data_IF_839479467798
#
_entry.id   IF_839479467798
#
_cell.length_a   1.000
_cell.length_b   1.000
_cell.length_c   1.000
_cell.angle_alpha   90.00
_cell.angle_beta   90.00
_cell.angle_gamma   90.00
#
_symmetry.space_group_name_H-M   'P 1'
#
loop_
_entity.id
_entity.type
_entity.pdbx_description
1 polymer ?
#
# COMPACT_ATOMS: atom_id res chain seq x y z
N UNK A 1 -6.50 3.71 -25.59
CA UNK A 1 -5.61 4.00 -24.37
C UNK A 1 -3.88 5.05 -24.86
N UNK A 2 -3.30 5.76 -24.11
CA UNK A 2 -2.56 6.21 -24.57
C UNK A 2 -1.04 5.21 -24.14
N UNK A 3 -1.23 4.74 -22.81
CA UNK A 3 -0.30 3.77 -22.70
C UNK A 3 0.05 2.88 -23.76
N UNK A 4 -0.68 1.98 -24.78
CA UNK A 4 -1.00 0.88 -25.52
C UNK A 4 -0.20 1.78 -26.64
N UNK A 5 -0.38 3.26 -27.23
CA UNK A 5 0.43 3.84 -28.07
C UNK A 5 1.72 3.68 -27.69
N UNK A 6 1.79 4.21 -26.39
CA UNK A 6 3.54 4.66 -25.94
C UNK A 6 4.61 3.16 -26.34
N UNK A 7 3.43 2.52 -25.92
CA UNK A 7 4.10 1.01 -26.14
C UNK A 7 4.45 0.60 -27.87
N UNK A 8 3.46 0.93 -28.26
CA UNK A 8 3.24 0.97 -29.39
C UNK A 8 4.81 1.84 -30.42
N UNK A 9 5.12 2.77 -29.99
CA UNK A 9 6.15 3.78 -30.34
C UNK A 9 7.37 3.24 -30.21
N UNK A 10 7.28 2.30 -28.83
CA UNK A 10 8.53 1.54 -28.34
C UNK A 10 9.63 0.04 -29.45
N UNK A 11 7.74 -0.47 -29.65
CA UNK A 11 7.82 -1.58 -31.06
C UNK A 11 8.75 -0.84 -32.12
N UNK A 12 7.90 0.57 -32.73
CA UNK A 12 8.48 1.00 -33.71
C UNK A 12 9.73 1.34 -33.44
N UNK A 13 10.22 1.83 -32.47
CA UNK A 13 11.67 2.35 -32.35
C UNK A 13 12.97 0.95 -32.74
N UNK A 14 12.40 0.05 -32.03
CA UNK A 14 12.90 -1.08 -31.90
C UNK A 14 13.25 -1.94 -33.23
N UNK A 15 12.52 -1.72 -34.07
CA UNK A 15 12.19 -2.25 -35.14
C UNK A 15 13.02 -1.02 -36.68
N UNK A 16 13.10 0.04 -36.27
CA UNK A 16 13.49 0.99 -36.95
C UNK A 16 15.25 0.94 -36.76
N UNK A 17 15.77 0.76 -35.38
CA UNK A 17 17.21 0.56 -35.11
C UNK A 17 17.48 -0.42 -35.43
N UNK A 18 16.81 -2.07 -35.59
CA UNK A 18 17.40 -2.81 -36.45
C UNK A 18 18.05 -2.69 -37.68
N UNK A 19 18.00 -1.47 -38.25
CA UNK A 19 18.45 -1.14 -39.58
C UNK A 19 19.36 0.32 -40.10
N UNK A 20 20.46 0.40 -38.56
CA UNK A 20 21.42 1.16 -39.48
C UNK A 20 21.38 2.94 -38.87
N UNK A 21 20.54 2.89 -37.81
CA UNK A 21 20.48 3.56 -37.35
C UNK A 21 20.41 4.19 -35.34
N UNK A 22 21.88 4.11 -34.78
CA UNK A 22 22.05 3.92 -33.02
C UNK A 22 21.68 5.35 -32.71
N UNK A 23 21.28 6.24 -33.21
CA UNK A 23 21.03 7.19 -32.51
C UNK A 23 19.26 7.50 -31.79
N UNK A 24 18.68 6.69 -32.21
CA UNK A 24 17.06 6.40 -31.99
C UNK A 24 17.53 5.24 -30.86
N UNK A 25 18.86 4.49 -30.60
CA UNK A 25 17.93 3.30 -29.41
C UNK A 25 17.14 4.02 -28.10
N UNK A 26 15.97 2.67 -27.93
CA UNK A 26 15.51 3.18 -26.68
C UNK A 26 16.40 3.02 -25.42
N UNK A 27 16.69 4.11 -24.60
CA UNK A 27 17.28 4.55 -23.61
C UNK A 27 16.30 4.29 -22.26
N UNK A 28 16.83 4.33 -20.73
CA UNK A 28 16.45 4.38 -19.50
C UNK A 28 15.19 5.19 -19.45
N UNK A 29 15.05 6.38 -20.23
CA UNK A 29 13.99 7.21 -20.45
C UNK A 29 12.71 7.13 -20.75
N UNK A 30 13.45 6.41 -21.93
CA UNK A 30 12.18 5.95 -23.01
C UNK A 30 11.24 4.72 -22.66
N UNK A 31 11.73 3.51 -21.36
CA UNK A 31 11.18 2.59 -20.88
C UNK A 31 10.83 3.16 -19.43
N UNK A 32 11.05 4.37 -18.93
CA UNK A 32 10.44 5.16 -17.83
C UNK A 32 9.33 5.69 -18.31
N UNK A 33 9.39 6.31 -19.64
CA UNK A 33 7.94 7.41 -19.59
C UNK A 33 6.49 6.23 -19.73
N UNK A 34 6.81 4.72 -20.77
CA UNK A 34 6.15 3.65 -21.02
C UNK A 34 5.34 2.94 -19.96
N UNK A 35 6.66 2.91 -18.99
CA UNK A 35 6.28 2.69 -17.45
C UNK A 35 5.41 3.42 -16.83
N UNK A 36 5.49 4.30 -16.75
CA UNK A 36 4.78 5.77 -16.06
C UNK A 36 3.44 6.00 -16.82
N UNK A 37 3.61 5.01 -18.44
CA UNK A 37 2.01 5.68 -18.75
C UNK A 37 0.85 4.54 -19.00
N UNK A 38 1.68 3.72 -18.25
CA UNK A 38 1.01 2.15 -17.78
C UNK A 38 0.74 2.11 -16.47
N UNK A 39 1.39 3.04 -15.35
CA UNK A 39 1.04 3.09 -13.98
C UNK A 39 -0.41 4.16 -13.80
N UNK A 40 -0.54 4.78 -15.02
CA UNK A 40 -1.71 5.89 -15.36
C UNK A 40 -3.00 5.37 -15.47
N UNK A 41 -2.66 3.84 -16.19
CA UNK A 41 -3.61 3.42 -17.31
C UNK A 41 -4.68 2.54 -16.39
N UNK A 42 -6.16 2.42 -16.91
CA UNK A 42 -6.85 1.70 -16.11
C UNK A 42 -7.07 0.12 -16.79
N UNK A 43 -6.37 0.27 -17.36
CA UNK A 43 -6.68 -1.19 -18.48
C UNK A 43 -5.93 -1.89 -17.49
N UNK A 44 -7.10 -3.56 -17.89
CA UNK A 44 -6.74 -4.66 -16.69
C UNK A 44 -5.27 -5.19 -16.90
N UNK A 45 -4.87 -4.97 -17.95
CA UNK A 45 -3.70 -5.83 -18.13
C UNK A 45 -2.31 -5.11 -18.59
N UNK A 46 -2.80 -3.62 -17.68
CA UNK A 46 -1.77 -2.41 -17.61
C UNK A 46 0.02 -3.34 -16.38
N UNK A 47 -0.76 -3.55 -15.62
CA UNK A 47 0.44 -4.45 -14.83
C UNK A 47 1.09 -5.33 -15.12
N UNK A 48 0.54 -6.70 -16.03
CA UNK A 48 1.77 -7.32 -16.51
C UNK A 48 2.21 -6.77 -17.85
N UNK A 49 1.49 -6.10 -18.20
CA UNK A 49 2.89 -5.17 -19.29
C UNK A 49 3.78 -4.42 -19.17
N UNK A 50 3.39 -3.65 -18.18
CA UNK A 50 4.53 -3.14 -16.53
C UNK A 50 5.75 -4.07 -16.83
N UNK A 51 5.51 -5.18 -16.02
CA UNK A 51 5.99 -5.59 -15.95
C UNK A 51 7.00 -6.55 -17.25
N UNK A 52 6.30 -7.04 -18.20
CA UNK A 52 7.06 -7.25 -18.80
C UNK A 52 8.13 -6.36 -19.59
N UNK A 53 7.30 -5.09 -19.62
CA UNK A 53 8.63 -4.13 -20.33
C UNK A 53 9.77 -3.86 -19.15
N UNK A 54 9.62 -3.87 -18.36
CA UNK A 54 10.85 -3.96 -16.89
C UNK A 54 11.33 -5.70 -17.19
N UNK A 55 10.96 -6.47 -17.49
CA UNK A 55 12.03 -7.82 -17.66
C UNK A 55 12.51 -6.96 -19.05
N UNK A 56 12.42 -6.69 -19.85
CA UNK A 56 12.67 -6.75 -20.92
C UNK A 56 13.94 -5.71 -21.00
N UNK A 57 13.86 -4.43 -19.59
CA UNK A 57 14.58 -3.98 -19.76
C UNK A 57 16.14 -4.29 -18.97
N UNK A 58 15.72 -5.46 -18.27
CA UNK A 58 16.35 -5.73 -17.54
C UNK A 58 17.36 -7.36 -18.54
N UNK A 59 17.25 -7.72 -19.30
CA UNK A 59 17.14 -8.71 -20.17
C UNK A 59 17.94 -7.94 -21.37
N UNK A 60 17.77 -6.70 -21.86
CA UNK A 60 18.71 -5.81 -22.58
C UNK A 60 20.07 -5.22 -21.91
N UNK A 61 19.74 -4.81 -20.73
CA UNK A 61 20.97 -4.35 -19.79
C UNK A 61 22.05 -5.65 -19.64
N UNK A 62 21.72 -6.92 -19.95
CA UNK A 62 22.13 -8.26 -19.56
C UNK A 62 23.19 -8.77 -20.74
N UNK A 63 22.29 -7.76 -22.22
CA UNK A 63 22.82 -8.11 -23.19
C UNK A 63 23.70 -7.12 -23.73
N UNK A 64 24.53 -5.58 -22.45
CA UNK A 64 25.64 -5.02 -22.62
C UNK A 64 24.93 -3.97 -23.49
N UNK A 65 23.21 -3.63 -22.99
CA UNK A 65 22.60 -2.01 -23.41
C UNK A 65 22.55 -1.34 -22.30
N UNK A 66 22.90 0.36 -22.86
CA UNK A 66 22.34 0.71 -21.66
C UNK A 66 20.82 1.14 -21.39
N UNK A 67 20.58 0.69 -21.04
CA UNK A 67 19.19 0.44 -20.46
C UNK A 67 19.10 -0.54 -18.98
N UNK A 68 19.41 0.15 -18.48
CA UNK A 68 19.80 -0.06 -16.73
C UNK A 68 18.51 0.08 -16.14
N UNK A 69 17.60 -1.06 -15.65
CA UNK A 69 16.55 -0.47 -14.66
C UNK A 69 17.05 0.41 -13.42
N UNK A 70 16.03 0.92 -13.07
CA UNK A 70 15.96 2.31 -11.76
C UNK A 70 14.86 1.75 -11.04
N UNK A 71 15.28 2.65 -9.65
CA UNK A 71 14.20 2.66 -8.44
C UNK A 71 12.82 2.74 -9.42
N UNK A 72 13.15 4.27 -10.08
CA UNK A 72 11.42 4.13 -10.89
C UNK A 72 11.03 3.39 -11.54
N UNK A 73 11.65 2.82 -12.34
CA UNK A 73 11.32 1.43 -13.36
C UNK A 73 10.15 0.83 -12.34
N UNK A 74 11.14 -0.36 -11.37
CA UNK A 74 10.59 -1.01 -10.01
C UNK A 74 9.30 -0.20 -9.33
N UNK A 75 9.26 1.01 -8.86
CA UNK A 75 8.16 1.34 -8.19
C UNK A 75 7.06 1.33 -9.21
N UNK A 76 7.39 1.95 -10.36
CA UNK A 76 6.22 2.93 -11.52
C UNK A 76 5.17 1.00 -11.79
N UNK A 77 5.97 0.02 -11.62
CA UNK A 77 5.68 -1.63 -12.03
C UNK A 77 4.71 -1.81 -10.67
N UNK A 78 5.30 -1.74 -9.85
CA UNK A 78 4.84 -1.70 -7.82
C UNK A 78 3.59 -1.03 -8.60
N UNK A 79 3.61 -0.19 -8.33
CA UNK A 79 2.08 0.70 -7.92
C UNK A 79 1.17 0.18 -9.16
N UNK A 80 1.46 0.11 -10.41
CA UNK A 80 0.68 -0.39 -11.20
C UNK A 80 -0.29 -1.66 -10.74
N UNK A 81 0.48 -2.87 -10.07
CA UNK A 81 -0.05 -3.47 -9.24
C UNK A 81 -1.07 -3.32 -8.40
N UNK A 82 -0.49 -2.54 -7.39
CA UNK A 82 -0.92 -1.76 -6.52
C UNK A 82 -2.17 -0.92 -6.81
N UNK A 83 -2.47 -0.13 -8.00
CA UNK A 83 -3.35 0.24 -8.28
C UNK A 83 -4.40 -0.71 -8.90
N UNK A 84 -4.33 -1.87 -9.33
CA UNK A 84 -5.16 -3.10 -9.90
C UNK A 84 -5.21 -4.27 -8.64
N UNK A 85 -4.90 -4.03 -7.41
CA UNK A 85 -5.06 -4.88 -6.50
C UNK A 85 -6.62 -5.22 -6.27
N UNK A 86 -7.78 -4.10 -6.30
CA UNK A 86 -8.65 -4.87 -6.04
C UNK A 86 -9.37 -5.54 -6.86
N UNK A 87 -9.01 -5.75 -8.58
CA UNK A 87 -9.42 -6.49 -9.36
C UNK A 87 -8.84 -7.54 -9.58
N UNK A 88 -7.42 -7.89 -9.37
CA UNK A 88 -6.69 -8.78 -9.71
C UNK A 88 -6.27 -9.27 -8.11
N UNK A 89 -6.43 -10.47 -7.77
CA UNK A 89 -6.23 -10.96 -6.72
C UNK A 89 -4.68 -11.35 -6.45
N UNK A 90 -3.80 -11.61 -7.63
CA UNK A 90 -2.55 -11.75 -7.51
C UNK A 90 -1.97 -10.88 -7.72
N UNK A 91 -2.24 -9.63 -7.89
CA UNK A 91 -1.80 -8.24 -7.76
C UNK A 91 -0.89 -8.19 -6.58
N UNK A 92 -0.94 -8.20 -5.45
CA UNK A 92 -0.60 -7.85 -4.13
C UNK A 92 0.72 -8.87 -4.52
N UNK A 93 0.52 -10.34 -4.26
CA UNK A 93 1.51 -10.96 -4.37
C UNK A 93 2.62 -10.71 -5.83
N UNK A 94 2.09 -10.51 -7.05
CA UNK A 94 3.77 -9.98 -7.84
C UNK A 94 3.78 -8.60 -7.30
N UNK A 95 3.53 -7.50 -6.69
CA UNK A 95 3.93 -6.82 -5.99
C UNK A 95 5.06 -6.66 -5.08
N UNK A 96 4.88 -7.97 -4.44
CA UNK A 96 5.54 -8.10 -3.30
C UNK A 96 7.22 -8.78 -4.09
N UNK A 97 6.30 -10.15 -5.20
CA UNK A 97 7.86 -10.81 -6.19
C UNK A 97 8.63 -9.82 -6.86
N UNK A 98 7.94 -8.58 -7.34
CA UNK A 98 8.91 -7.66 -7.68
C UNK A 98 9.50 -6.94 -6.70
N UNK A 99 9.07 -6.37 -5.39
CA UNK A 99 9.78 -5.93 -4.82
C UNK A 99 11.24 -6.90 -3.87
N UNK A 100 10.99 -8.12 -3.89
CA UNK A 100 12.15 -9.33 -3.24
C UNK A 100 13.59 -9.27 -4.74
N UNK A 101 12.89 -8.91 -6.40
CA UNK A 101 13.68 -9.07 -6.99
C UNK A 101 14.43 -7.64 -7.12
N UNK A 102 13.85 -6.41 -6.80
CA UNK A 102 14.44 -5.20 -6.76
C UNK A 102 15.51 -5.32 -5.49
N UNK A 103 15.25 -5.96 -4.25
CA UNK A 103 16.28 -6.05 -2.80
C UNK A 103 17.21 -7.38 -3.54
N UNK A 104 17.17 -7.91 -4.63
CA UNK A 104 18.20 -8.89 -4.18
C UNK A 104 19.08 -8.73 -5.80
N UNK A 105 18.49 -7.80 -6.64
CA UNK A 105 19.20 -7.04 -7.77
C UNK A 105 20.13 -6.08 -6.82
N UNK A 106 19.53 -5.51 -5.71
CA UNK A 106 20.13 -4.39 -5.15
C UNK A 106 21.89 -4.55 -4.61
N UNK A 107 21.57 -5.97 -3.86
CA UNK A 107 22.93 -6.68 -3.37
C UNK A 107 22.61 -6.26 -1.39
N UNK A 108 23.65 -6.94 -0.56
CA UNK A 108 23.30 -6.42 0.84
C UNK A 108 24.28 -5.61 0.94
N UNK A 109 22.75 -4.46 0.90
CA UNK A 109 23.44 -3.27 1.84
C UNK A 109 24.14 -2.00 1.17
N UNK A 110 24.28 -2.15 -0.27
CA UNK A 110 24.97 -0.85 -0.88
C UNK A 110 23.63 0.21 -1.44
N UNK A 111 23.84 1.50 -1.18
CA UNK A 111 22.93 1.85 -2.07
C UNK A 111 23.10 2.16 -3.19
N UNK A 112 22.79 2.27 -4.54
CA UNK A 112 22.33 2.11 -5.48
C UNK A 112 21.48 2.48 -6.55
N UNK A 113 21.54 2.77 -7.42
CA UNK A 113 20.10 2.83 -8.49
C UNK A 113 19.01 2.35 -8.55
N UNK A 114 19.16 1.38 -7.66
CA UNK A 114 17.60 0.27 -7.98
C UNK A 114 17.59 -0.23 -6.35
N UNK A 115 18.48 0.11 -5.19
CA UNK A 115 17.46 0.25 -3.70
C UNK A 115 16.72 0.39 -3.77
N UNK A 116 15.65 -0.23 -3.35
CA UNK A 116 14.43 0.35 -2.83
C UNK A 116 14.36 1.02 -1.47
N UNK A 117 13.37 2.25 -1.38
CA UNK A 117 13.05 3.21 -0.54
C UNK A 117 11.38 3.39 -0.04
N UNK A 118 11.38 3.81 0.96
CA UNK A 118 10.12 4.07 1.38
C UNK A 118 8.77 4.17 0.52
N UNK A 119 8.97 4.41 -0.46
CA UNK A 119 8.17 4.73 -1.57
C UNK A 119 8.09 3.38 -2.12
N UNK A 120 8.85 2.88 -2.29
CA UNK A 120 8.57 1.31 -3.01
C UNK A 120 8.37 0.15 -2.09
N UNK A 121 8.28 -0.05 -0.86
CA UNK A 121 7.43 -0.49 0.09
C UNK A 121 5.92 -0.21 0.53
N UNK A 122 6.00 1.08 0.59
CA UNK A 122 4.94 1.67 0.31
C UNK A 122 4.01 1.21 -0.30
N UNK A 123 4.12 1.13 -1.70
CA UNK A 123 3.46 0.82 -2.68
C UNK A 123 2.95 -1.19 -2.67
N UNK A 124 3.53 -1.29 -2.42
CA UNK A 124 3.88 -2.94 -1.98
C UNK A 124 2.61 -3.21 -0.74
N UNK A 125 2.59 -2.41 0.44
CA UNK A 125 1.84 -2.57 1.52
C UNK A 125 0.43 -2.10 0.99
N UNK A 126 0.55 -1.34 0.24
CA UNK A 126 -0.73 -0.63 -0.21
C UNK A 126 -1.59 -1.71 -1.33
N UNK A 127 -0.79 -2.11 -1.85
CA UNK A 127 -1.37 -2.99 -2.67
C UNK A 127 -2.10 -4.62 -2.43
N UNK A 128 -1.51 -4.61 -0.91
CA UNK A 128 -2.13 -5.79 0.26
C UNK A 128 -2.81 -5.42 0.89
N UNK A 129 -2.99 -3.90 1.36
CA UNK A 129 -4.28 -3.57 2.08
C UNK A 129 -4.95 -3.15 1.31
N UNK A 130 -4.99 -3.46 -0.23
CA UNK A 130 -6.37 -3.19 -0.91
C UNK A 130 -6.33 -4.58 -1.30
N UNK A 131 -5.77 -5.43 -1.27
CA UNK A 131 -6.31 -6.84 -1.58
C UNK A 131 -7.56 -7.76 -0.76
N UNK A 132 -7.42 -8.40 -1.47
CA UNK A 132 -9.00 -9.57 -0.55
C UNK A 132 -8.34 -10.86 -0.47
N UNK A 133 -7.05 -11.13 -0.58
CA UNK A 133 -6.56 -12.12 -0.60
C UNK A 133 -6.05 -12.80 1.06
N UNK A 134 -6.49 -13.54 1.46
CA UNK A 134 -6.00 -14.20 2.92
C UNK A 134 -4.86 -13.98 3.13
N UNK A 135 -4.53 -13.09 4.42
CA UNK A 135 -2.99 -13.13 4.84
C UNK A 135 -2.19 -11.71 4.44
N UNK A 136 -3.02 -11.17 3.45
CA UNK A 136 -2.32 -9.63 2.74
C UNK A 136 -2.53 -9.20 3.88
N UNK A 137 -3.40 -8.47 4.63
CA UNK A 137 -2.54 -7.72 6.56
C UNK A 137 -1.48 -8.41 7.25
N UNK A 138 -1.58 -9.52 6.75
CA UNK A 138 -0.35 -9.84 7.62
C UNK A 138 0.64 -10.00 7.06
N UNK A 139 0.60 -10.26 5.52
CA UNK A 139 2.01 -9.56 4.85
C UNK A 139 2.10 -8.12 5.07
N UNK A 140 1.35 -7.47 4.65
CA UNK A 140 1.55 -5.89 4.96
C UNK A 140 2.45 -5.64 6.20
N UNK A 141 1.68 -6.00 7.72
CA UNK A 141 2.61 -6.16 9.01
C UNK A 141 3.86 -6.80 9.10
N UNK A 142 4.43 -7.57 8.06
CA UNK A 142 5.28 -8.23 7.85
C UNK A 142 6.28 -7.61 7.46
N UNK A 143 6.03 -6.67 6.35
CA UNK A 143 6.48 -5.96 5.71
C UNK A 143 7.14 -4.58 6.38
N UNK A 144 6.30 -3.97 7.07
CA UNK A 144 6.56 -2.67 8.01
C UNK A 144 7.57 -3.20 8.84
N UNK A 145 7.67 -4.35 9.57
CA UNK A 145 9.08 -5.34 10.44
C UNK A 145 10.17 -5.25 9.58
N UNK A 146 9.89 -5.68 8.82
CA UNK A 146 10.98 -5.47 7.67
C UNK A 146 11.75 -4.15 7.62
N UNK A 147 10.76 -3.37 6.89
CA UNK A 147 11.10 -2.29 7.22
C UNK A 147 11.86 -1.20 8.50
N UNK A 148 11.62 -1.90 9.55
CA UNK A 148 11.83 -1.38 10.67
C UNK A 148 13.48 -1.89 11.21
N UNK A 149 13.49 -3.33 10.92
CA UNK A 149 14.81 -3.89 10.90
C UNK A 149 15.42 -3.27 10.22
N UNK A 150 15.36 -2.82 8.34
CA UNK A 150 16.73 -2.37 7.34
C UNK A 150 16.73 -0.74 8.29
N UNK A 151 15.69 -0.24 8.75
CA UNK A 151 15.89 1.28 9.92
C UNK A 151 17.02 1.06 10.92
N UNK A 152 16.86 0.07 11.50
CA UNK A 152 17.82 -0.22 12.90
C UNK A 152 19.13 -0.44 12.23
N UNK A 153 19.38 -1.11 10.94
CA UNK A 153 20.20 -1.51 10.74
C UNK A 153 21.44 -0.46 9.98
N UNK A 154 21.14 0.81 10.02
CA UNK A 154 21.49 2.39 8.65
C UNK A 154 20.76 2.48 7.85
N UNK A 155 19.94 1.43 7.16
CA UNK A 155 18.90 1.77 6.08
C UNK A 155 17.81 2.52 6.18
N UNK A 156 18.43 3.89 6.75
CA UNK A 156 17.53 5.02 7.06
C UNK A 156 16.16 5.61 5.97
N UNK A 157 17.05 5.45 4.41
CA UNK A 157 16.00 5.91 3.55
C UNK A 157 15.02 4.67 3.00
N UNK A 158 14.59 3.23 3.98
CA UNK A 158 13.69 2.46 3.79
C UNK A 158 12.71 2.51 5.38
N UNK A 159 13.27 3.31 6.16
CA UNK A 159 12.55 3.53 7.32
C UNK A 159 10.76 4.12 7.14
N UNK A 160 10.27 3.38 7.86
CA UNK A 160 8.34 3.50 7.85
C UNK A 160 8.02 5.08 8.16
N UNK A 161 7.22 5.43 7.22
CA UNK A 161 6.85 6.75 7.93
C UNK A 161 5.37 6.77 8.14
N UNK A 162 4.23 7.80 8.30
CA UNK A 162 2.89 7.95 8.69
C UNK A 162 2.11 7.07 7.54
N UNK A 163 2.67 7.15 5.87
CA UNK A 163 1.68 6.62 5.31
C UNK A 163 1.77 4.97 5.17
N UNK A 164 3.21 4.83 5.93
CA UNK A 164 3.17 2.90 5.79
C UNK A 164 2.24 2.59 7.19
N UNK A 165 2.35 3.10 8.22
CA UNK A 165 1.50 2.75 9.32
C UNK A 165 0.11 2.65 9.00
N UNK A 166 -0.36 3.94 8.27
CA UNK A 166 -1.53 4.20 7.94
C UNK A 166 -2.11 3.14 6.60
N UNK A 167 -0.91 2.64 6.15
CA UNK A 167 -1.27 1.41 4.91
C UNK A 167 -1.71 -0.14 5.57
N UNK A 168 -0.46 -0.28 6.50
CA UNK A 168 -1.16 -1.53 7.44
C UNK A 168 -1.89 -1.20 7.93
N UNK A 169 -2.77 0.02 9.07
CA UNK A 169 -3.52 -0.08 9.70
C UNK A 169 -5.19 -0.47 8.63
N UNK A 170 -5.24 0.59 7.45
CA UNK A 170 -6.01 0.16 6.62
C UNK A 170 -6.19 -1.08 6.02
N UNK A 171 -5.20 -2.10 5.79
CA UNK A 171 -5.09 -3.41 5.50
C UNK A 171 -5.38 -4.52 6.52
N UNK A 172 -5.39 -4.32 7.99
CA UNK A 172 -5.68 -5.06 9.47
C UNK A 172 -7.28 -4.33 9.29
N UNK A 173 -7.79 -3.43 9.09
CA UNK A 173 -9.30 -3.18 9.59
C UNK A 173 -9.91 -3.27 8.34
N UNK A 174 -9.16 -3.91 7.30
CA UNK A 174 -10.18 -4.25 5.63
C UNK A 174 -10.00 -6.31 5.58
N UNK A 175 -9.35 -6.99 6.67
CA UNK A 175 -9.11 -7.85 6.66
C UNK A 175 -10.14 -8.74 6.83
N UNK A 176 -10.31 -9.56 6.58
CA UNK A 176 -11.40 -10.97 7.21
C UNK A 176 -11.03 -11.62 8.37
N UNK A 177 -9.71 -11.66 9.36
CA UNK A 177 -9.19 -12.19 9.89
C UNK A 177 -9.79 -11.26 11.59
N UNK A 178 -10.40 -12.37 12.27
CA UNK A 178 -10.69 -12.32 13.10
C UNK A 178 -10.26 -11.45 14.39
N UNK A 179 -8.98 -11.52 14.69
CA UNK A 179 -7.81 -10.66 15.25
C UNK A 179 -7.78 -9.10 14.26
N UNK A 180 -8.38 -9.03 13.41
CA UNK A 180 -7.35 -7.99 12.13
C UNK A 180 -7.48 -6.66 12.77
N UNK A 181 -8.67 -5.97 13.44
CA UNK A 181 -8.99 -5.06 13.96
C UNK A 181 -8.01 -4.92 15.45
N UNK A 182 -7.96 -5.59 15.89
CA UNK A 182 -7.22 -5.72 17.50
C UNK A 182 -5.97 -4.85 16.88
N UNK A 183 -5.37 -5.73 16.01
CA UNK A 183 -3.97 -5.90 15.38
C UNK A 183 -3.83 -4.19 14.78
N UNK A 184 -5.26 -4.00 14.18
CA UNK A 184 -4.96 -2.83 13.83
C UNK A 184 -4.76 -1.54 14.73
N UNK A 185 -5.39 -1.80 15.98
CA UNK A 185 -5.33 -0.69 17.27
C UNK A 185 -4.13 -0.71 17.68
N UNK A 186 -3.70 -2.04 18.10
CA UNK A 186 -1.71 -1.83 18.36
C UNK A 186 -0.76 -1.23 17.31
N UNK A 187 -0.91 -0.95 16.03
CA UNK A 187 -0.48 -0.51 14.89
C UNK A 187 -0.72 0.81 15.42
N UNK A 188 -1.72 1.07 15.75
CA UNK A 188 -1.62 2.79 15.92
C UNK A 188 -1.12 2.88 16.97
N UNK A 189 -1.24 1.98 18.10
CA UNK A 189 -0.41 2.05 19.41
C UNK A 189 0.61 2.38 19.47
N UNK A 190 1.68 1.36 18.54
CA UNK A 190 3.05 1.40 17.74
C UNK A 190 3.12 2.76 16.99
N UNK A 191 2.71 3.09 16.76
CA UNK A 191 3.16 4.59 16.01
C UNK A 191 2.71 5.96 17.00
N UNK A 192 1.91 5.84 18.10
CA UNK A 192 2.03 6.73 18.95
C UNK A 192 3.24 6.64 19.83
N UNK A 193 3.47 5.44 20.28
CA UNK A 193 4.66 5.07 21.02
C UNK A 193 6.09 5.31 20.33
N UNK A 194 6.30 5.14 19.39
CA UNK A 194 7.28 5.43 18.40
C UNK A 194 7.74 6.67 17.99
N UNK A 195 6.51 7.27 18.09
CA UNK A 195 6.41 9.02 18.18
C UNK A 195 6.96 9.74 19.77
N UNK A 196 6.40 9.10 20.49
CA UNK A 196 6.64 10.16 21.86
C UNK A 196 8.31 9.28 22.09
N UNK A 197 8.89 8.44 21.55
CA UNK A 197 10.07 8.42 21.45
C UNK A 197 11.22 8.93 20.67
N UNK A 198 10.22 9.81 19.82
CA UNK A 198 10.48 11.13 19.38
C UNK A 198 11.29 10.50 17.81
N UNK A 199 10.19 9.78 17.48
CA UNK A 199 10.49 9.16 15.82
C UNK A 199 9.38 10.55 15.07
N UNK A 200 9.58 11.12 14.80
CA UNK A 200 9.02 12.20 14.16
C UNK A 200 7.98 12.05 12.82
N UNK A 201 9.00 10.64 11.86
CA UNK A 201 8.67 10.11 10.99
C UNK A 201 7.52 9.75 10.41
N UNK A 202 6.80 9.08 11.88
CA UNK A 202 5.49 8.12 12.25
C UNK A 202 4.97 8.57 13.17
N UNK A 203 4.59 9.93 12.85
CA UNK A 203 3.44 10.90 13.78
C UNK A 203 2.32 10.13 13.11
N UNK A 204 1.45 10.00 14.29
CA UNK A 204 0.12 9.75 14.15
C UNK A 204 -0.63 11.03 13.08
N UNK A 205 -1.43 10.48 12.65
CA UNK A 205 -2.43 11.98 11.90
C UNK A 205 -3.81 11.67 11.83
N UNK A 206 -4.75 12.47 11.03
CA UNK A 206 -6.39 12.35 11.09
C UNK A 206 -6.39 11.23 10.30
N UNK A 207 -5.55 10.76 9.32
CA UNK A 207 -5.91 9.34 8.76
C UNK A 207 -5.74 7.93 9.38
N UNK A 208 -5.00 8.17 10.09
CA UNK A 208 -4.17 7.35 10.73
C UNK A 208 -5.38 7.12 12.20
N UNK A 209 -5.82 7.62 13.00
CA UNK A 209 -6.87 7.85 13.52
C UNK A 209 -8.53 7.51 12.74
N UNK A 210 -8.71 8.22 12.37
CA UNK A 210 -10.38 7.87 11.39
C UNK A 210 -9.99 6.55 10.42
N UNK A 211 -8.71 5.74 10.08
CA UNK A 211 -8.42 4.52 9.28
C UNK A 211 -9.08 3.10 11.08
N UNK A 212 -8.74 3.66 12.53
CA UNK A 212 -9.54 3.13 13.61
C UNK A 212 -10.60 3.52 13.61
N UNK A 213 -10.95 4.50 13.54
CA UNK A 213 -12.67 4.87 13.96
C UNK A 213 -13.70 3.65 12.71
N UNK A 214 -13.00 4.28 11.71
CA UNK A 214 -13.48 3.04 10.72
C UNK A 214 -13.61 1.58 10.76
N UNK A 215 -12.43 0.97 11.77
CA UNK A 215 -12.44 0.06 12.05
C UNK A 215 -14.00 -0.54 13.49
N UNK A 216 -13.66 0.52 13.95
CA UNK A 216 -15.09 0.30 15.26
C UNK A 216 -16.32 0.65 14.65
N UNK A 217 -16.68 1.31 13.60
CA UNK A 217 -17.47 1.85 12.60
C UNK A 217 -18.30 0.26 11.93
N UNK A 218 -17.44 -0.78 11.77
CA UNK A 218 -17.52 -2.07 11.40
C UNK A 218 -18.38 -3.52 12.26
N UNK A 219 -17.78 -3.03 13.80
CA UNK A 219 -17.99 -3.65 15.05
C UNK A 219 -19.43 -3.42 15.48
N UNK A 220 -20.13 -4.49 15.61
CA UNK A 220 -21.79 -4.76 16.06
C UNK A 220 -22.12 -4.47 17.96
N UNK A 221 -20.78 -5.08 18.45
CA UNK A 221 -21.07 -4.53 19.59
C UNK A 221 -20.70 -3.19 20.41
N UNK A 222 -21.77 -2.84 21.51
CA UNK A 222 -22.20 -1.82 22.44
C UNK A 222 -20.39 -1.16 22.54
N UNK A 223 -19.96 -2.14 23.06
CA UNK A 223 -18.21 -1.05 23.52
C UNK A 223 -17.25 -0.37 22.31
N UNK A 224 -17.41 -1.33 21.27
CA UNK A 224 -16.77 -0.48 20.18
C UNK A 224 -17.69 0.97 20.03
N UNK A 225 -18.22 1.33 20.00
CA UNK A 225 -19.14 2.53 19.99
C UNK A 225 -18.79 3.70 21.31
N UNK A 226 -18.55 3.28 22.73
CA UNK A 226 -18.02 4.01 23.35
C UNK A 226 -16.37 4.07 23.32
N UNK A 227 -15.72 3.31 23.03
CA UNK A 227 -14.28 2.78 22.40
C UNK A 227 -13.98 3.88 20.99
N UNK A 228 -15.16 4.20 20.14
CA UNK A 228 -15.13 5.01 18.87
C UNK A 228 -15.06 6.39 19.35
N UNK A 229 -15.79 6.76 20.53
CA UNK A 229 -16.39 7.97 21.29
C UNK A 229 -14.68 8.56 21.64
N UNK A 230 -14.87 7.66 22.76
CA UNK A 230 -13.21 8.04 23.44
C UNK A 230 -11.95 8.34 22.52
N UNK A 231 -12.17 7.66 21.07
CA UNK A 231 -10.89 7.65 20.34
C UNK A 231 -11.06 9.09 19.79
N UNK A 232 -12.38 9.67 19.49
CA UNK A 232 -12.53 10.82 18.54
C UNK A 232 -12.14 11.66 19.79
N UNK A 233 -12.54 11.63 21.44
CA UNK A 233 -12.61 12.54 21.95
C UNK A 233 -10.65 12.44 22.10
N UNK A 234 -9.79 11.81 22.33
CA UNK A 234 -8.61 11.59 22.36
C UNK A 234 -7.85 12.82 21.07
N UNK A 235 -8.43 12.56 19.88
CA UNK A 235 -8.24 13.25 18.93
C UNK A 235 -8.32 15.20 18.32
N UNK A 236 -9.50 15.61 19.44
CA UNK A 236 -10.04 16.68 20.01
C UNK A 236 -8.96 17.29 20.77
N UNK A 237 -9.10 16.18 22.37
CA UNK A 237 -8.04 17.19 22.99
C UNK A 237 -6.24 17.25 22.65
N UNK A 238 -5.86 16.48 21.77
CA UNK A 238 -4.69 16.14 20.93
C UNK A 238 -4.36 17.74 19.47
N UNK A 239 -5.44 17.98 19.67
CA UNK A 239 -6.12 19.23 18.51
C UNK A 239 -5.77 20.36 18.99
N UNK A 240 -6.41 20.31 20.47
CA UNK A 240 -6.69 21.43 21.44
C UNK A 240 -5.23 21.82 21.99
N UNK A 241 -4.36 20.37 22.12
CA UNK A 241 -3.01 20.59 22.74
C UNK A 241 -1.89 21.38 21.49
N UNK A 242 -2.57 21.79 20.57
CA UNK A 242 -1.80 22.71 19.40
C UNK A 242 -1.37 21.53 17.94
N UNK A 243 -1.72 20.29 17.91
CA UNK A 243 -1.18 19.18 17.51
C UNK A 243 -2.52 19.38 16.14
N UNK A 244 -2.34 20.01 14.63
CA UNK A 244 -2.96 20.33 13.69
C UNK A 244 -3.08 18.88 12.96
N UNK A 245 -2.01 18.18 13.07
CA UNK A 245 -2.15 16.87 12.39
C UNK A 245 -3.31 15.71 12.55
N UNK A 246 -3.42 15.95 13.99
CA UNK A 246 -4.69 15.00 14.50
C UNK A 246 -6.15 15.38 14.57
N UNK A 247 -6.59 16.57 13.96
CA UNK A 247 -7.27 17.29 13.70
C UNK A 247 -8.73 16.50 13.23
N UNK A 248 -9.91 16.19 14.54
CA UNK A 248 -11.42 15.53 14.05
C UNK A 248 -11.51 16.40 12.57
N UNK A 249 -12.41 15.76 11.61
CA UNK A 249 -13.10 16.39 10.33
C UNK A 249 -14.50 15.10 10.37
N UNK A 250 -15.42 15.87 9.31
CA UNK A 250 -16.40 14.71 8.89
C UNK A 250 -16.36 13.65 8.82
N UNK A 251 -15.42 13.01 8.77
CA UNK A 251 -15.24 11.20 8.87
C UNK A 251 -15.27 10.85 9.86
N UNK A 252 -14.47 11.28 10.56
CA UNK A 252 -14.00 11.10 12.48
C UNK A 252 -15.94 10.91 12.94
N UNK A 253 -16.15 11.88 12.81
CA UNK A 253 -18.35 11.81 13.56
C UNK A 253 -18.62 11.49 12.61
N UNK A 254 -18.76 10.99 11.37
CA UNK A 254 -19.83 9.91 10.95
C UNK A 254 -18.99 8.46 11.52
N UNK A 255 -17.84 8.00 11.33
CA UNK A 255 -17.36 7.03 11.75
C UNK A 255 -18.10 6.70 13.15
N UNK A 256 -18.21 7.68 14.28
CA UNK A 256 -18.64 7.62 15.47
C UNK A 256 -20.25 6.99 15.48
N UNK A 257 -21.02 7.80 14.86
CA UNK A 257 -22.48 7.93 14.21
C UNK A 257 -22.41 6.71 14.14
N UNK A 258 -21.86 5.82 13.12
CA UNK A 258 -21.63 4.68 11.95
C UNK A 258 -21.72 3.74 13.48
N UNK A 259 -20.59 3.77 13.89
CA UNK A 259 -20.54 2.95 15.44
C UNK A 259 -21.91 2.45 16.39
N UNK A 260 -22.25 3.72 16.34
CA UNK A 260 -23.62 4.01 17.72
C UNK A 260 -24.50 3.26 16.74
N UNK A 261 -25.12 3.59 15.98
CA UNK A 261 -26.00 3.36 14.79
C UNK A 261 -26.06 1.53 14.68
N UNK A 262 -24.36 0.66 14.54
CA UNK A 262 -24.65 -0.56 14.23
C UNK A 262 -24.67 -1.16 16.36
N UNK A 263 -24.01 -0.34 16.70
CA UNK A 263 -24.71 -1.01 17.89
C UNK A 263 -26.04 -0.89 19.07
N UNK A 264 -26.93 -0.35 17.96
CA UNK A 264 -28.36 -0.33 18.59
C UNK A 264 -29.05 -1.18 17.46
N UNK A 265 -28.60 -1.70 16.80
CA UNK A 265 -29.23 -3.20 16.05
C UNK A 265 -29.80 -3.89 16.91
N UNK A 266 -30.69 -4.39 17.21
CA UNK A 266 -31.00 -5.43 17.80
C UNK A 266 -30.38 -7.14 16.79
N UNK A 267 -30.06 -7.79 17.80
CA UNK A 267 -29.19 -9.01 17.49
C UNK A 267 -30.35 -10.04 16.45
N UNK A 268 -30.20 -9.56 15.11
CA UNK A 268 -31.35 -10.17 13.98
C UNK A 268 -30.41 -11.54 13.86
N UNK A 269 -30.50 -12.71 14.98
CA UNK A 269 -29.68 -14.33 14.45
C UNK A 269 -30.50 -14.74 15.41
N UNK A 270 -31.77 -14.69 15.92
CA UNK A 270 -32.10 -16.56 16.50
C UNK A 270 -33.85 -16.69 15.64
N UNK A 271 -33.52 -17.11 14.63
CA UNK A 271 -34.49 -17.28 13.55
C UNK A 271 -35.40 -18.60 14.63
N UNK A 272 -36.58 -18.61 14.77
CA UNK A 272 -37.11 -19.50 15.55
C UNK A 272 -37.60 -20.45 14.54
N UNK A 273 -37.18 -22.00 15.26
CA UNK A 273 -37.56 -23.24 14.35
C UNK A 273 -39.17 -23.16 14.88
N UNK A 274 -39.86 -22.98 13.66
CA UNK A 274 -41.35 -23.59 13.70
C UNK A 274 -41.75 -24.21 14.94
N UNK A 275 -42.53 -23.67 15.79
CA UNK A 275 -43.71 -24.37 16.55
C UNK A 275 -44.65 -24.64 15.83
N UNK A 276 -45.01 -24.85 14.62
CA UNK A 276 -46.44 -25.44 14.57
C UNK A 276 -46.80 -26.78 15.06
N UNK A 277 -47.47 -26.78 16.67
CA UNK A 277 -47.99 -27.73 16.99
C UNK A 277 -49.60 -26.98 17.38
N UNK A 278 -50.77 -27.08 16.19
CA UNK A 278 -52.01 -28.10 16.49
C UNK A 278 -52.49 -28.57 14.99
#
# INVERSE_FOLDING_TARGET
DSAQRAESVLVFIERIYGKDNEAIRPNTKTFAAILNAWSKSNDGDAAYRAERILRRMETLYNCGNDVKPNVFAFTSVIDTFANNAKRDRNAASKAESILEWMINLSGDGQQNEITPNTVTFNAVIKAHAKSKQEGSAQRASNLLDRMRKFESNGFGHMAPDTITFNAVINAWVNSSESNGFLKAQQTLKLMEDLFAAGNHKVQPDTISYNAVLHGFSKCRDRGSADKAKALLHQMEKLHQQGNDRVRPNAKSFTSVINAYAKSSEPDQAVKAPGGLGR
#
